data_IF_003402787474
#
_entry.id   IF_003402787474
#
_cell.length_a   1.000
_cell.length_b   1.000
_cell.length_c   1.000
_cell.angle_alpha   90.00
_cell.angle_beta   90.00
_cell.angle_gamma   90.00
#
_symmetry.space_group_name_H-M   'P 1'
#
loop_
_entity.id
_entity.type
_entity.pdbx_description
1 polymer ?
#
# COMPACT_ATOMS: atom_id res chain seq x y z
N UNK A 1 25.94 -34.12 -0.03
CA UNK A 1 24.87 -33.23 -0.16
C UNK A 1 24.10 -32.24 0.56
N UNK A 2 25.08 -30.78 0.59
CA UNK A 2 25.04 -29.98 1.45
C UNK A 2 23.30 -29.22 1.34
N UNK A 3 22.40 -29.20 1.82
CA UNK A 3 20.98 -28.73 2.21
C UNK A 3 21.49 -27.29 2.11
N UNK A 4 20.94 -26.42 1.13
CA UNK A 4 20.45 -24.95 1.60
C UNK A 4 19.89 -24.70 2.39
N UNK A 5 20.09 -24.50 3.43
CA UNK A 5 19.06 -23.80 4.14
C UNK A 5 18.49 -22.06 4.06
N UNK A 6 17.25 -22.38 3.30
CA UNK A 6 17.09 -20.85 2.88
C UNK A 6 16.50 -20.14 4.14
N UNK A 7 17.48 -18.90 4.30
CA UNK A 7 17.14 -17.82 5.34
C UNK A 7 16.15 -17.28 4.72
N UNK A 8 15.13 -18.00 6.23
CA UNK A 8 13.93 -16.96 6.04
C UNK A 8 13.76 -15.72 6.79
N UNK A 9 14.20 -14.30 5.78
CA UNK A 9 14.12 -13.50 6.37
C UNK A 9 12.89 -12.47 7.43
N UNK A 10 12.59 -12.62 8.20
CA UNK A 10 11.55 -12.10 9.26
C UNK A 10 11.14 -10.41 8.28
N UNK A 11 10.00 -10.57 7.52
CA UNK A 11 9.75 -9.55 6.93
C UNK A 11 8.67 -8.74 8.53
N UNK A 12 9.01 -7.66 8.38
CA UNK A 12 8.08 -7.12 9.27
C UNK A 12 6.81 -6.96 9.00
N UNK A 13 5.50 -7.49 10.13
CA UNK A 13 4.14 -7.81 10.00
C UNK A 13 3.67 -5.97 9.69
N UNK A 14 3.89 -5.41 9.67
CA UNK A 14 3.66 -4.13 9.27
C UNK A 14 3.63 -3.70 7.72
N UNK A 15 4.01 -4.63 7.04
CA UNK A 15 4.20 -4.63 5.40
C UNK A 15 3.51 -5.47 4.72
N UNK A 16 3.04 -6.65 5.48
CA UNK A 16 2.34 -7.38 5.02
C UNK A 16 0.71 -7.15 4.63
N UNK A 17 0.30 -7.46 3.17
CA UNK A 17 -1.02 -6.88 3.20
C UNK A 17 -2.37 -7.73 3.13
N UNK A 18 -3.31 -7.05 4.12
CA UNK A 18 -4.15 -8.36 4.25
C UNK A 18 -5.48 -8.58 3.08
N UNK A 19 -5.05 -9.48 2.68
CA UNK A 19 -5.81 -10.01 1.14
C UNK A 19 -6.74 -11.52 2.11
N UNK A 20 -8.01 -11.33 1.24
CA UNK A 20 -9.40 -11.94 1.75
C UNK A 20 -9.83 -12.54 0.37
N UNK A 21 -10.51 -13.58 -0.02
CA UNK A 21 -11.87 -13.76 -1.59
C UNK A 21 -12.92 -12.90 -1.19
N UNK A 22 -12.96 -11.88 -1.90
CA UNK A 22 -14.38 -11.63 -1.86
C UNK A 22 -15.16 -10.83 -3.65
N UNK A 23 -16.25 -11.12 -3.05
CA UNK A 23 -16.76 -10.55 -4.27
C UNK A 23 -16.57 -9.00 -4.95
N UNK A 24 -16.46 -8.84 -6.30
CA UNK A 24 -15.87 -7.23 -6.60
C UNK A 24 -17.28 -6.78 -6.94
N UNK A 25 -18.06 -5.84 -6.07
CA UNK A 25 -19.58 -5.77 -6.38
C UNK A 25 -19.68 -4.39 -7.12
N UNK A 26 -18.62 -3.49 -7.57
CA UNK A 26 -18.30 -2.57 -8.28
C UNK A 26 -17.45 -1.89 -8.87
N UNK A 27 -17.42 -1.23 -10.36
CA UNK A 27 -16.55 -0.76 -10.86
C UNK A 27 -15.33 0.18 -10.22
N UNK A 28 -14.10 -0.41 -10.56
CA UNK A 28 -12.88 0.82 -9.65
C UNK A 28 -12.60 1.83 -10.40
N UNK A 29 -13.41 3.17 -10.09
CA UNK A 29 -13.77 4.46 -10.44
C UNK A 29 -11.80 4.89 -10.81
N UNK A 30 -10.93 4.46 -9.84
CA UNK A 30 -9.82 4.36 -10.29
C UNK A 30 -9.21 4.49 -12.24
N UNK A 31 -9.09 2.68 -12.36
CA UNK A 31 -9.16 2.43 -13.45
C UNK A 31 -9.89 3.02 -14.11
N UNK A 32 -10.97 3.51 -14.15
CA UNK A 32 -11.90 4.24 -15.30
C UNK A 32 -11.65 5.32 -15.67
N UNK A 33 -10.75 6.04 -14.64
CA UNK A 33 -9.95 6.67 -15.20
C UNK A 33 -8.93 7.00 -15.44
N UNK A 34 -8.08 5.80 -15.99
CA UNK A 34 -7.02 5.42 -16.38
C UNK A 34 -5.86 4.79 -15.38
N UNK A 35 -6.07 4.62 -14.31
CA UNK A 35 -5.26 4.47 -13.37
C UNK A 35 -5.43 3.37 -12.32
N UNK A 36 -4.95 2.14 -12.10
CA UNK A 36 -5.14 1.43 -10.78
C UNK A 36 -3.96 0.81 -10.42
N UNK A 37 -3.18 1.01 -9.19
CA UNK A 37 -2.01 0.78 -8.57
C UNK A 37 -1.94 -0.50 -8.17
N UNK A 38 -3.73 -0.80 -7.43
CA UNK A 38 -3.75 -2.23 -6.94
C UNK A 38 -3.85 -3.45 -7.61
N UNK A 39 -3.52 -2.92 -9.07
CA UNK A 39 -3.69 -4.50 -9.95
C UNK A 39 -4.81 -5.19 -9.72
N UNK A 40 -4.62 -6.83 -10.14
CA UNK A 40 -6.06 -7.56 -9.25
C UNK A 40 -6.34 -7.64 -8.39
N UNK A 41 -5.54 -7.12 -7.06
CA UNK A 41 -5.90 -7.43 -5.96
C UNK A 41 -6.59 -6.12 -4.98
N UNK A 42 -6.93 -5.51 -6.67
CA UNK A 42 -7.94 -4.33 -6.31
C UNK A 42 -9.22 -4.88 -5.27
N UNK A 43 -9.80 -4.19 -4.78
CA UNK A 43 -11.47 -4.67 -4.41
C UNK A 43 -12.92 -5.11 -5.17
N UNK A 44 -12.06 -3.87 -6.23
CA UNK A 44 -12.97 -3.01 -6.91
C UNK A 44 -12.49 -3.90 -8.83
N UNK A 45 -13.98 -3.87 -9.27
CA UNK A 45 -14.11 -4.40 -10.86
C UNK A 45 -13.10 -3.70 -11.66
N UNK A 46 -12.28 -3.88 -12.78
CA UNK A 46 -11.64 -3.49 -13.87
C UNK A 46 -12.34 -3.57 -14.97
N UNK A 47 -13.08 -4.33 -15.36
CA UNK A 47 -14.15 -4.73 -16.05
C UNK A 47 -15.46 -5.51 -15.95
N UNK A 48 -16.18 -5.14 -17.03
CA UNK A 48 -17.67 -6.25 -16.53
C UNK A 48 -17.55 -7.71 -16.18
N UNK A 49 -16.36 -8.19 -17.08
CA UNK A 49 -15.93 -9.09 -17.04
C UNK A 49 -15.77 -9.67 -15.61
N UNK A 50 -14.92 -8.71 -14.70
CA UNK A 50 -14.88 -8.93 -13.22
C UNK A 50 -15.93 -8.63 -11.95
N UNK A 51 -16.60 -8.21 -12.70
CA UNK A 51 -18.29 -7.08 -11.95
C UNK A 51 -18.84 -8.59 -11.37
N UNK A 52 -18.94 -8.81 -10.01
CA UNK A 52 -19.58 -10.01 -9.62
C UNK A 52 -18.27 -11.43 -9.36
N UNK A 53 -17.30 -11.48 -9.85
CA UNK A 53 -16.28 -12.49 -9.62
C UNK A 53 -15.80 -12.17 -8.18
N UNK A 54 -15.45 -13.37 -7.79
CA UNK A 54 -14.85 -13.62 -6.47
C UNK A 54 -13.15 -13.62 -6.84
N UNK A 55 -12.90 -13.13 -6.22
CA UNK A 55 -11.39 -12.95 -6.74
C UNK A 55 -9.97 -12.13 -5.02
N UNK A 56 -8.97 -12.66 -5.31
CA UNK A 56 -7.94 -12.23 -3.97
C UNK A 56 -7.82 -10.87 -3.81
N UNK A 57 -8.42 -9.80 -2.53
CA UNK A 57 -8.55 -8.78 -2.39
C UNK A 57 -7.89 -8.10 -1.51
N UNK A 58 -7.18 -7.14 -1.79
CA UNK A 58 -6.82 -6.74 -0.25
C UNK A 58 -8.14 -6.00 0.60
N UNK A 59 -8.12 -5.71 2.10
CA UNK A 59 -9.28 -5.26 2.74
C UNK A 59 -8.79 -4.20 3.25
N UNK A 60 -9.49 -3.87 3.84
CA UNK A 60 -9.05 -2.65 4.74
C UNK A 60 -7.97 -1.51 4.29
N UNK A 61 -8.18 -0.77 4.87
CA UNK A 61 -7.12 0.98 4.54
C UNK A 61 -5.94 0.29 3.98
N UNK A 62 -5.29 0.50 3.09
CA UNK A 62 -4.16 0.35 2.71
C UNK A 62 -3.82 1.27 1.99
N UNK A 63 -2.37 1.39 1.36
CA UNK A 63 -1.59 2.26 0.53
C UNK A 63 -2.04 1.80 -0.73
N UNK A 64 -2.82 2.99 -1.90
CA UNK A 64 -3.11 2.81 -2.81
C UNK A 64 -2.10 3.36 -4.10
N UNK A 65 -1.33 4.37 -4.00
CA UNK A 65 -0.56 5.64 -4.83
C UNK A 65 0.56 5.52 -4.28
N UNK A 66 1.70 5.97 -4.75
CA UNK A 66 3.12 6.30 -4.71
C UNK A 66 3.10 7.80 -4.08
N UNK A 67 3.58 7.74 -2.90
CA UNK A 67 3.85 9.29 -2.28
C UNK A 67 5.10 9.92 -3.13
N UNK A 68 4.72 11.13 -3.67
CA UNK A 68 4.88 12.49 -4.61
C UNK A 68 6.55 12.78 -3.72
N UNK A 69 6.00 12.99 -2.64
CA UNK A 69 6.93 13.65 -1.76
C UNK A 69 8.50 12.63 -1.20
N UNK A 70 7.76 11.48 -0.93
CA UNK A 70 9.17 10.00 -0.85
C UNK A 70 9.90 10.36 -1.88
N UNK A 71 9.11 10.11 -2.62
CA UNK A 71 9.80 9.97 -4.61
C UNK A 71 10.66 11.61 -4.51
N UNK A 72 10.54 12.66 -4.47
CA UNK A 72 11.27 13.80 -4.31
C UNK A 72 12.36 13.91 -2.83
N UNK A 73 12.43 12.92 -1.78
CA UNK A 73 13.24 12.55 -0.75
C UNK A 73 12.72 13.64 0.40
N UNK A 74 11.58 13.99 0.34
CA UNK A 74 11.19 14.87 1.71
C UNK A 74 10.18 14.45 1.89
N UNK A 75 9.78 13.06 2.40
CA UNK A 75 8.29 12.83 3.20
C UNK A 75 8.73 13.18 4.51
N UNK A 76 7.39 13.92 4.95
CA UNK A 76 7.62 14.25 6.30
C UNK A 76 7.10 13.11 7.28
N UNK A 77 5.81 12.15 6.71
CA UNK A 77 5.13 11.05 7.42
C UNK A 77 5.96 9.92 7.49
N UNK A 78 6.99 9.34 7.18
CA UNK A 78 7.89 8.48 7.64
C UNK A 78 6.78 7.21 7.48
N UNK A 79 7.17 6.19 7.99
CA UNK A 79 6.20 4.86 7.85
C UNK A 79 4.93 4.92 7.97
N UNK A 80 4.84 6.30 9.01
CA UNK A 80 2.70 6.68 8.78
C UNK A 80 2.26 6.75 7.65
N UNK A 81 3.12 7.30 6.53
CA UNK A 81 2.43 7.87 5.13
C UNK A 81 1.58 7.00 4.94
N UNK A 82 0.51 8.00 4.32
CA UNK A 82 -0.98 7.38 3.72
C UNK A 82 -0.41 6.74 2.15
N UNK A 83 0.35 7.19 1.73
CA UNK A 83 0.89 6.54 0.13
C UNK A 83 2.46 5.54 0.37
N UNK A 84 2.23 4.91 -0.61
CA UNK A 84 3.23 4.27 -0.31
C UNK A 84 4.62 4.34 -0.89
N UNK A 85 5.87 4.39 -0.12
CA UNK A 85 7.39 4.73 -0.43
C UNK A 85 7.61 3.89 -1.68
N UNK A 86 7.36 3.29 -2.45
CA UNK A 86 7.67 2.49 -3.69
C UNK A 86 6.22 1.55 -4.12
N UNK A 87 6.60 0.64 -5.04
CA UNK A 87 5.64 -0.17 -5.21
C UNK A 87 5.45 -1.27 -4.69
N UNK A 88 6.66 -2.03 -3.80
CA UNK A 88 6.44 -2.70 -2.67
C UNK A 88 5.21 -2.68 -1.41
N UNK A 89 5.11 -1.24 -1.18
CA UNK A 89 4.35 -0.18 -0.11
C UNK A 89 2.84 -0.57 -0.67
N UNK A 90 2.41 -1.07 -2.12
CA UNK A 90 1.02 -0.67 -2.46
C UNK A 90 0.43 -2.15 -2.02
N UNK A 91 -0.46 -1.76 -1.59
CA UNK A 91 -2.20 -2.66 -0.86
C UNK A 91 -1.65 -3.16 0.24
N UNK A 92 -0.38 -2.17 0.79
CA UNK A 92 -0.01 -2.60 2.41
C UNK A 92 -0.99 -1.68 3.29
N UNK A 93 -1.01 -2.40 4.54
CA UNK A 93 -1.34 -1.40 5.73
C UNK A 93 -0.17 -0.63 6.27
N UNK A 94 -0.84 1.05 6.94
CA UNK A 94 -0.60 1.58 7.47
C UNK A 94 0.41 0.84 8.89
N UNK A 95 1.60 0.94 9.21
CA UNK A 95 2.15 0.45 10.74
C UNK A 95 1.02 1.00 11.81
N UNK A 96 0.86 0.73 12.57
CA UNK A 96 0.16 0.71 13.92
C UNK A 96 0.99 2.03 14.24
N UNK A 97 0.39 3.21 15.30
CA UNK A 97 0.68 4.35 15.63
C UNK A 97 2.08 4.41 16.29
N UNK A 98 2.04 2.89 17.27
CA UNK A 98 2.77 2.73 18.24
C UNK A 98 4.28 1.73 17.62
N UNK A 99 4.15 1.47 16.29
CA UNK A 99 5.36 1.09 15.62
C UNK A 99 6.22 2.49 14.72
N UNK A 100 5.44 3.92 14.99
CA UNK A 100 6.18 4.54 14.33
C UNK A 100 6.49 5.81 14.91
N UNK A 101 7.94 6.59 15.08
CA UNK A 101 8.29 7.75 15.37
C UNK A 101 7.30 8.45 15.10
N UNK A 102 7.00 9.93 16.55
CA UNK A 102 5.69 10.74 16.06
C UNK A 102 6.44 11.64 14.91
N UNK A 103 5.97 12.15 13.61
CA UNK A 103 6.48 12.97 12.68
C UNK A 103 7.09 13.58 13.13
N UNK A 104 8.09 14.14 12.66
CA UNK A 104 8.41 15.43 13.36
C UNK A 104 7.99 16.66 12.79
N UNK A 105 7.54 17.24 13.76
CA UNK A 105 6.38 18.58 13.20
C UNK A 105 7.55 19.56 12.71
N UNK A 106 7.00 19.97 11.54
CA UNK A 106 8.26 21.46 10.97
C UNK A 106 7.39 22.20 12.12
N UNK A 107 9.17 22.91 12.29
CA UNK A 107 9.16 23.75 13.44
C UNK A 107 8.39 24.99 12.61
N UNK A 108 7.92 26.08 12.77
CA UNK A 108 7.13 27.05 12.95
C UNK A 108 8.04 28.31 12.13
N UNK A 109 8.74 27.83 11.18
CA UNK A 109 9.25 29.21 10.22
C UNK A 109 10.41 28.23 9.40
N UNK A 110 10.79 27.21 9.13
CA UNK A 110 11.62 26.81 8.35
C UNK A 110 11.04 26.50 7.16
N UNK A 111 12.06 26.98 6.26
CA UNK A 111 11.83 27.06 4.27
C UNK A 111 11.66 26.21 4.35
N UNK A 112 10.36 25.81 3.27
CA UNK A 112 10.69 24.87 1.66
C UNK A 112 11.97 24.74 1.24
N UNK A 113 12.79 24.20 1.53
CA UNK A 113 14.01 23.58 0.49
C UNK A 113 13.22 22.51 -0.86
#
# INVERSE_FOLDING_TARGET
>A
ATGALAEQGEVPEANVPDVRLKKKREMCGRFSRGECSLGKVCPFAHSEEELGTVGLVVCGKVKTRLCLFWDSGKCIYGANCNNAHGEREIGTKRPPPEATLPPKRRKKGEPVG
#
